data_IF_318794242085
#
_entry.id   IF_318794242085
#
_cell.length_a   1.000
_cell.length_b   1.000
_cell.length_c   1.000
_cell.angle_alpha   90.00
_cell.angle_beta   90.00
_cell.angle_gamma   90.00
#
_symmetry.space_group_name_H-M   'P 1'
#
loop_
_entity.id
_entity.type
_entity.pdbx_description
1 polymer ?
#
# COMPACT_ATOMS: atom_id res chain seq x y z
N UNK A 1 8.75 -15.70 20.38
CA UNK A 1 8.71 -13.81 19.96
C UNK A 1 7.79 -14.15 18.91
N UNK A 2 7.05 -13.13 18.49
CA UNK A 2 6.72 -12.56 17.63
C UNK A 2 6.58 -13.77 16.46
N UNK A 3 7.71 -13.74 15.69
CA UNK A 3 7.87 -14.56 14.53
C UNK A 3 7.36 -16.52 14.75
N UNK A 4 7.45 -16.34 16.06
CA UNK A 4 7.24 -17.77 16.33
C UNK A 4 5.73 -18.10 16.09
N UNK A 5 5.24 -17.21 16.69
CA UNK A 5 3.53 -17.44 16.50
C UNK A 5 3.17 -17.40 15.11
N UNK A 6 3.77 -16.35 14.68
CA UNK A 6 2.97 -16.28 13.01
C UNK A 6 3.78 -17.78 12.28
N UNK A 7 4.80 -18.55 12.57
CA UNK A 7 4.65 -19.50 11.95
C UNK A 7 3.88 -20.61 12.29
N UNK A 8 3.63 -20.83 13.62
CA UNK A 8 2.60 -22.02 14.44
C UNK A 8 0.93 -21.26 13.71
N UNK A 9 0.63 -20.07 13.38
CA UNK A 9 -0.14 -19.61 12.71
C UNK A 9 -0.64 -20.05 10.97
N UNK A 10 0.61 -19.92 10.71
CA UNK A 10 0.80 -20.29 8.93
C UNK A 10 0.55 -21.74 9.06
N UNK A 11 1.59 -22.40 9.82
CA UNK A 11 1.33 -23.94 9.67
C UNK A 11 -0.97 -24.42 10.40
N UNK A 12 -1.05 -23.90 11.23
CA UNK A 12 -2.95 -24.02 11.30
C UNK A 12 -3.66 -23.47 10.02
N UNK A 13 -3.08 -22.70 9.22
CA UNK A 13 -4.10 -22.16 8.10
C UNK A 13 -3.80 -23.27 7.17
N UNK A 14 -2.42 -23.70 6.55
CA UNK A 14 -2.32 -24.27 5.83
C UNK A 14 -3.17 -26.17 5.75
N UNK A 15 -2.91 -25.96 7.43
CA UNK A 15 -4.15 -27.48 7.89
C UNK A 15 -5.23 -27.10 7.42
N UNK A 16 -5.65 -25.78 7.82
CA UNK A 16 -7.31 -25.51 7.30
C UNK A 16 -7.44 -25.91 6.34
N UNK A 17 -6.63 -25.03 5.35
CA UNK A 17 -6.70 -25.12 3.98
C UNK A 17 -6.72 -26.21 3.32
N UNK A 18 -6.07 -27.26 3.73
CA UNK A 18 -6.02 -28.98 3.51
C UNK A 18 -7.21 -29.47 3.66
N UNK A 19 -7.92 -29.35 5.21
CA UNK A 19 -8.96 -30.00 5.33
C UNK A 19 -10.67 -29.50 4.77
N UNK A 20 -10.18 -28.07 4.51
CA UNK A 20 -12.32 -27.30 4.33
C UNK A 20 -11.70 -26.76 2.81
N UNK A 21 -10.08 -26.98 2.34
CA UNK A 21 -10.33 -25.98 0.79
C UNK A 21 -9.32 -24.74 1.15
N UNK A 22 -8.84 -23.90 -0.21
CA UNK A 22 -8.32 -23.01 0.00
C UNK A 22 -9.42 -21.62 -0.48
N UNK A 23 -9.98 -21.82 0.40
CA UNK A 23 -11.16 -20.40 0.57
C UNK A 23 -10.33 -18.81 1.31
N UNK A 24 -11.53 -18.00 0.70
CA UNK A 24 -11.17 -16.83 1.02
C UNK A 24 -10.58 -16.11 1.93
N UNK A 25 -10.97 -16.46 3.22
CA UNK A 25 -10.47 -16.32 4.78
C UNK A 25 -9.34 -17.20 4.51
N UNK A 26 -9.07 -18.83 4.59
CA UNK A 26 -7.37 -19.39 4.62
C UNK A 26 -6.71 -18.53 3.75
N UNK A 27 -6.76 -18.13 2.94
CA UNK A 27 -5.95 -17.32 2.04
C UNK A 27 -5.49 -16.05 2.34
N UNK A 28 -6.34 -15.12 2.78
CA UNK A 28 -5.88 -14.02 3.32
C UNK A 28 -5.59 -14.19 5.04
N UNK A 29 -5.54 -14.99 5.65
CA UNK A 29 -5.14 -15.72 6.68
C UNK A 29 -3.77 -15.94 6.52
N UNK A 30 -3.57 -16.68 5.60
CA UNK A 30 -1.88 -17.17 5.33
C UNK A 30 -0.99 -16.23 4.41
N UNK A 31 -1.83 -15.27 3.91
CA UNK A 31 -1.31 -14.14 3.15
C UNK A 31 -0.68 -13.08 4.26
N UNK A 32 -1.46 -12.95 5.69
CA UNK A 32 -1.10 -11.57 6.74
C UNK A 32 -0.50 -12.32 7.58
N UNK A 33 -0.68 -13.79 7.70
CA UNK A 33 0.46 -14.32 8.51
C UNK A 33 2.43 -14.17 7.42
N UNK A 34 1.87 -14.37 6.68
CA UNK A 34 3.67 -14.19 5.59
C UNK A 34 4.20 -12.80 5.47
N UNK A 35 2.80 -11.95 5.13
CA UNK A 35 3.31 -10.30 5.72
C UNK A 35 3.85 -10.18 6.74
N UNK A 36 3.30 -10.75 8.09
CA UNK A 36 4.04 -10.54 10.01
C UNK A 36 5.18 -11.16 9.53
N UNK A 37 5.77 -11.85 8.74
CA UNK A 37 6.68 -12.85 8.41
C UNK A 37 7.93 -12.16 7.43
N UNK A 38 7.15 -10.96 7.12
CA UNK A 38 8.43 -10.64 6.17
C UNK A 38 8.51 -10.80 4.83
N UNK A 39 7.83 -12.39 4.50
CA UNK A 39 7.28 -13.04 3.36
C UNK A 39 7.00 -12.16 2.28
N UNK A 40 7.03 -11.43 1.69
CA UNK A 40 6.33 -10.41 0.70
C UNK A 40 5.86 -10.75 -0.01
N UNK A 41 6.49 -11.82 -1.04
CA UNK A 41 6.36 -12.75 -2.25
C UNK A 41 5.35 -13.64 -1.87
N UNK A 42 5.47 -14.23 -0.85
CA UNK A 42 4.19 -15.26 -0.50
C UNK A 42 2.89 -14.78 -0.05
N UNK A 43 3.35 -13.40 0.88
CA UNK A 43 2.20 -12.84 1.17
C UNK A 43 1.13 -12.27 -0.26
N UNK A 44 2.07 -11.57 -0.85
CA UNK A 44 1.43 -10.99 -2.46
C UNK A 44 0.75 -12.23 -3.05
N UNK A 45 1.23 -12.98 -3.11
CA UNK A 45 0.45 -14.72 -3.98
C UNK A 45 -0.93 -14.90 -3.37
N UNK A 46 -0.83 -15.38 -2.31
CA UNK A 46 -1.90 -15.83 -1.87
C UNK A 46 -2.92 -14.74 -1.43
N UNK A 47 -2.66 -13.49 -1.20
CA UNK A 47 -3.29 -11.90 -0.94
C UNK A 47 -4.15 -12.23 -2.54
N UNK A 48 -3.48 -12.20 -3.62
CA UNK A 48 -4.18 -11.77 -4.82
C UNK A 48 -4.86 -13.50 -5.21
N UNK A 49 -4.75 -14.45 -4.69
CA UNK A 49 -5.67 -15.84 -5.21
C UNK A 49 -6.66 -15.18 -4.17
N UNK A 50 -6.96 -14.44 -3.07
CA UNK A 50 -7.95 -14.20 -2.24
C UNK A 50 -9.15 -13.25 -3.29
N UNK A 51 -8.63 -12.43 -3.78
CA UNK A 51 -8.89 -11.00 -5.04
C UNK A 51 -9.69 -12.04 -5.82
N UNK A 52 -8.85 -12.86 -6.50
CA UNK A 52 -9.56 -13.72 -7.51
C UNK A 52 -10.64 -14.61 -7.08
N UNK A 53 -10.86 -15.12 -6.25
CA UNK A 53 -12.20 -15.80 -5.50
C UNK A 53 -12.89 -14.62 -5.20
N UNK A 54 -12.62 -13.11 -4.41
CA UNK A 54 -13.42 -12.55 -4.11
C UNK A 54 -12.83 -11.21 -4.21
N UNK A 55 -12.78 -10.22 -5.81
CA UNK A 55 -12.58 -8.91 -5.65
C UNK A 55 -12.78 -7.69 -4.51
N UNK A 56 -13.92 -8.51 -4.03
CA UNK A 56 -14.26 -7.03 -2.80
C UNK A 56 -13.99 -7.58 -1.52
N UNK A 57 -13.26 -8.13 -1.33
CA UNK A 57 -12.73 -8.88 0.11
C UNK A 57 -12.19 -7.81 0.37
N UNK A 58 -12.26 -6.21 1.45
CA UNK A 58 -11.33 -5.53 1.95
C UNK A 58 -10.47 -6.12 3.20
N UNK A 59 -10.19 -7.03 3.66
CA UNK A 59 -8.97 -7.88 4.62
C UNK A 59 -7.66 -7.97 3.54
N UNK A 60 -8.13 -8.72 2.35
CA UNK A 60 -7.48 -9.24 1.45
C UNK A 60 -6.57 -7.63 0.43
N UNK A 61 -7.44 -6.40 0.88
CA UNK A 61 -7.16 -5.75 -0.16
C UNK A 61 -6.02 -5.03 0.68
N UNK A 62 -6.60 -4.28 2.00
CA UNK A 62 -6.09 -3.60 2.91
C UNK A 62 -4.53 -4.44 2.62
N UNK A 63 -4.43 -5.66 3.11
CA UNK A 63 -2.68 -6.66 3.24
C UNK A 63 -2.40 -6.18 1.86
N UNK A 64 -2.57 -6.62 0.80
CA UNK A 64 -1.83 -6.80 -0.49
C UNK A 64 -1.22 -4.77 -0.52
N UNK A 65 -2.12 -4.00 -0.26
CA UNK A 65 -1.73 -2.47 -0.38
C UNK A 65 -0.41 -2.51 0.65
N UNK A 66 0.09 -3.25 2.04
CA UNK A 66 0.86 -2.98 2.77
C UNK A 66 2.00 -3.92 2.31
N UNK A 67 1.64 -4.94 1.50
CA UNK A 67 2.71 -5.84 0.69
C UNK A 67 3.33 -5.20 -0.52
N UNK A 68 2.73 -4.54 -1.13
CA UNK A 68 2.75 -3.48 -2.34
C UNK A 68 3.71 -2.14 -1.99
N UNK A 69 3.20 -1.65 -0.61
CA UNK A 69 4.32 -0.54 0.06
C UNK A 69 5.66 -0.97 0.50
N UNK A 70 5.67 -2.13 1.04
CA UNK A 70 7.18 -2.65 1.40
C UNK A 70 7.77 -3.30 0.26
N UNK A 71 7.63 -3.62 -0.89
CA UNK A 71 7.83 -3.91 -2.03
C UNK A 71 8.41 -2.79 -2.87
N UNK A 72 7.86 -1.41 -2.92
CA UNK A 72 8.14 -0.19 -3.40
C UNK A 72 7.33 0.14 -4.21
N UNK A 73 5.95 -0.59 -4.58
CA UNK A 73 5.05 -1.09 -5.56
C UNK A 73 4.23 0.48 -5.57
N UNK A 74 4.71 1.30 -5.18
CA UNK A 74 3.71 2.41 -4.24
C UNK A 74 2.78 3.32 -5.31
N UNK A 75 2.74 2.73 -6.29
CA UNK A 75 0.97 3.33 -7.11
C UNK A 75 0.72 1.81 -7.44
N UNK A 76 0.61 1.14 -7.40
CA UNK A 76 -0.19 -0.35 -7.32
C UNK A 76 -0.83 -0.41 -5.73
N UNK A 77 -0.08 0.22 -4.57
CA UNK A 77 -0.16 0.15 -3.05
C UNK A 77 -1.67 1.31 -3.18
N UNK A 78 -1.44 2.54 -3.63
CA UNK A 78 -2.12 3.45 -3.97
C UNK A 78 -3.83 2.96 -4.51
N UNK A 79 -3.59 2.34 -5.48
CA UNK A 79 -5.20 1.83 -5.93
C UNK A 79 -5.15 0.64 -5.54
N UNK A 80 -4.94 -0.47 -5.11
CA UNK A 80 -5.76 -1.12 -3.98
C UNK A 80 -6.14 -0.41 -2.94
N UNK A 81 -5.77 0.58 -2.26
CA UNK A 81 -6.13 1.21 -0.92
C UNK A 81 -6.91 1.80 -1.48
N UNK A 82 -7.02 2.73 -2.30
CA UNK A 82 -8.46 3.25 -2.85
C UNK A 82 -9.47 2.46 -2.92
N UNK A 83 -9.51 1.38 -3.33
CA UNK A 83 -10.51 0.23 -3.86
C UNK A 83 -11.22 -0.14 -2.80
N UNK A 84 -9.92 -0.47 -1.74
CA UNK A 84 -10.57 -0.51 -0.06
C UNK A 84 -11.32 -0.61 0.73
N UNK A 85 -10.52 1.17 0.38
CA UNK A 85 -11.54 2.39 0.89
C UNK A 85 -12.63 2.86 0.58
N UNK A 86 -13.22 2.74 -0.91
CA UNK A 86 -13.94 2.51 -1.60
C UNK A 86 -15.35 1.68 -1.17
N UNK A 87 -14.62 0.27 -1.05
CA UNK A 87 -15.65 -1.28 -0.45
C UNK A 87 -15.82 -0.90 1.14
N UNK A 88 -14.87 -0.60 2.00
CA UNK A 88 -15.32 0.24 3.27
C UNK A 88 -16.50 1.17 3.60
N UNK A 89 -16.83 1.67 2.68
CA UNK A 89 -17.19 2.67 2.35
C UNK A 89 -16.29 4.70 3.83
N UNK A 90 -15.46 4.16 3.78
CA UNK A 90 -13.99 4.57 4.73
C UNK A 90 -14.36 4.42 6.05
N UNK A 91 -15.16 3.70 6.16
CA UNK A 91 -15.16 3.25 7.95
C UNK A 91 -13.92 2.85 8.79
N UNK A 92 -13.21 2.32 7.82
CA UNK A 92 -11.82 1.38 8.83
C UNK A 92 -11.02 2.50 8.61
N UNK A 93 -10.40 2.88 10.03
CA UNK A 93 -9.26 4.07 10.38
C UNK A 93 -7.77 3.16 9.67
N UNK A 94 -7.39 1.88 9.64
CA UNK A 94 -6.46 1.18 9.26
C UNK A 94 -6.27 1.93 7.62
N UNK A 95 -7.43 1.56 7.21
CA UNK A 95 -7.44 1.59 5.56
C UNK A 95 -7.39 3.16 5.41
N UNK A 96 -7.88 4.28 5.72
CA UNK A 96 -7.58 5.30 5.69
C UNK A 96 -5.88 5.92 6.05
N UNK A 97 -5.42 5.36 7.36
CA UNK A 97 -4.08 5.61 7.31
C UNK A 97 -3.49 4.79 6.00
N UNK A 98 -3.48 3.43 5.62
CA UNK A 98 -2.64 3.13 5.04
C UNK A 98 -2.51 4.01 3.53
N UNK A 99 -3.76 4.45 3.01
CA UNK A 99 -4.03 4.98 1.77
C UNK A 99 -3.60 6.23 2.11
N UNK A 100 -3.61 7.20 3.07
CA UNK A 100 -2.82 8.29 3.00
C UNK A 100 -1.54 8.27 3.05
N UNK A 101 -0.63 7.09 3.85
CA UNK A 101 0.28 6.71 3.66
C UNK A 101 1.36 6.77 2.42
N UNK A 102 0.05 5.94 1.34
CA UNK A 102 0.33 5.20 -0.01
C UNK A 102 0.35 6.33 -0.66
N UNK A 103 -0.63 7.40 -0.24
CA UNK A 103 -0.46 8.76 -1.46
C UNK A 103 1.09 9.80 -0.89
N UNK A 104 0.94 9.75 0.04
CA UNK A 104 2.36 10.50 0.45
C UNK A 104 3.43 10.38 -0.75
N UNK A 105 3.59 8.59 -0.01
CA UNK A 105 4.46 8.10 -0.83
C UNK A 105 5.14 7.89 -1.90
N UNK A 106 3.64 7.73 -2.72
CA UNK A 106 3.54 8.21 -4.34
C UNK A 106 4.05 9.22 -4.69
N UNK A 107 3.24 10.90 -3.65
CA UNK A 107 3.39 12.29 -4.13
C UNK A 107 5.02 12.01 -4.22
N UNK A 108 5.84 11.64 -3.13
CA UNK A 108 7.39 11.96 -2.68
C UNK A 108 8.28 11.69 -3.75
N UNK A 109 7.75 10.78 -4.81
CA UNK A 109 8.21 9.74 -5.78
C UNK A 109 7.90 10.95 -6.99
N UNK A 110 7.21 11.22 -7.04
CA UNK A 110 6.96 12.44 -8.13
C UNK A 110 7.77 13.81 -7.78
N UNK A 111 7.83 14.07 -6.39
CA UNK A 111 8.56 15.35 -6.68
C UNK A 111 10.08 14.93 -5.83
N UNK A 112 10.82 14.73 -6.73
CA UNK A 112 12.21 14.46 -6.44
C UNK A 112 12.69 15.95 -6.78
N UNK A 113 13.37 16.83 -5.52
CA UNK A 113 13.68 18.25 -5.52
C UNK A 113 14.88 18.37 -6.14
N UNK A 114 15.54 17.32 -6.82
CA UNK A 114 16.33 17.48 -8.12
C UNK A 114 16.50 18.04 -9.02
N UNK A 115 15.21 18.64 -10.12
CA UNK A 115 15.34 19.33 -10.91
C UNK A 115 14.49 20.49 -11.09
N UNK A 116 13.85 20.87 -10.16
CA UNK A 116 13.81 22.86 -10.18
C UNK A 116 14.46 23.28 -9.41
N UNK A 117 15.38 23.36 -9.07
CA UNK A 117 15.63 24.71 -8.93
C UNK A 117 16.73 25.69 -9.66
N UNK A 118 15.57 26.16 -10.66
CA UNK A 118 15.81 27.04 -11.62
C UNK A 118 16.17 28.11 -10.51
N UNK A 119 17.01 28.53 -10.69
CA UNK A 119 17.22 30.03 -9.96
C UNK A 119 16.43 31.04 -10.23
N UNK A 120 15.06 31.28 -9.98
CA UNK A 120 13.77 32.23 -9.76
C UNK A 120 14.17 33.67 -8.77
N UNK A 121 15.02 34.21 -9.95
CA UNK A 121 15.10 35.60 -9.15
C UNK A 121 13.75 36.72 -9.19
N UNK A 122 12.97 36.71 -7.80
CA UNK A 122 11.57 37.75 -7.88
C UNK A 122 11.87 38.89 -7.64
N UNK A 123 12.44 39.72 -9.00
CA UNK A 123 12.17 41.47 -8.85
C UNK A 123 11.29 42.42 -8.94
N UNK A 124 11.49 43.06 -8.04
CA UNK A 124 9.86 44.01 -7.94
C UNK A 124 10.08 45.39 -8.95
N UNK A 125 9.70 45.14 -9.75
CA UNK A 125 9.73 46.68 -11.03
C UNK A 125 8.80 47.68 -10.16
N UNK A 126 7.30 47.82 -9.56
CA UNK A 126 6.98 48.74 -9.26
C UNK A 126 6.03 48.48 -7.96
N UNK A 127 5.15 49.64 -7.58
CA UNK A 127 4.34 49.17 -5.94
C UNK A 127 3.30 48.28 -6.28
N UNK A 128 3.66 46.82 -6.38
CA UNK A 128 2.52 45.44 -6.02
C UNK A 128 3.10 44.94 -8.07
N UNK A 129 4.23 45.57 -8.74
CA UNK A 129 4.44 44.67 -9.63
C UNK A 129 5.83 43.76 -9.62
N UNK A 130 5.66 42.34 -9.43
CA UNK A 130 7.21 41.55 -9.31
C UNK A 130 7.09 40.42 -10.49
N UNK A 131 8.40 40.49 -11.03
CA UNK A 131 8.60 40.00 -11.92
C UNK A 131 9.36 38.32 -11.49
N UNK A 132 9.38 37.52 -12.57
CA UNK A 132 9.93 36.06 -11.83
C UNK A 132 11.30 36.12 -13.10
N UNK A 133 12.65 35.89 -12.91
CA UNK A 133 13.95 35.98 -13.51
C UNK A 133 14.27 34.64 -13.24
N UNK A 134 14.57 33.90 -14.84
CA UNK A 134 14.79 32.77 -14.81
C UNK A 134 16.38 33.17 -15.24
N UNK A 135 17.38 32.60 -13.96
CA UNK A 135 18.96 32.84 -14.76
C UNK A 135 19.77 31.34 -15.77
N UNK A 136 19.66 32.24 -17.38
CA UNK A 136 19.83 31.22 -18.08
C UNK A 136 21.46 30.65 -17.89
#
# INVERSE_FOLDING_TARGET
MEAQEYELALKAYYRAAAEEGATIDTLSAIGSANLALGRLGQAEKMLRRALEEDPTFVPAMNNLGVVLMERGKLGEARLVFQQAFAQDSGQTDSIRENLMRAIAATEAVVYSPDEEEGEFRLVRREKGKYVLLTQL
#
